data_IF_983185068717
#
_entry.id   IF_983185068717
#
_cell.length_a   1.000
_cell.length_b   1.000
_cell.length_c   1.000
_cell.angle_alpha   90.00
_cell.angle_beta   90.00
_cell.angle_gamma   90.00
#
_symmetry.space_group_name_H-M   'P 1'
#
loop_
_entity.id
_entity.type
_entity.pdbx_description
1 polymer ?
#
# COMPACT_ATOMS: atom_id res chain seq x y z
N UNK A 1 28.82 -5.68 26.73
CA UNK A 1 27.07 -6.94 26.55
C UNK A 1 26.40 -5.32 27.25
N UNK A 2 25.26 -5.59 26.20
CA UNK A 2 23.60 -5.06 26.03
C UNK A 2 24.10 -3.67 26.25
N UNK A 3 24.07 -3.12 25.09
CA UNK A 3 23.46 -2.10 24.83
C UNK A 3 22.75 -2.25 23.28
N UNK A 4 21.84 -3.19 23.16
CA UNK A 4 20.99 -3.06 22.27
C UNK A 4 20.07 -2.21 21.99
N UNK A 5 20.54 -1.50 21.44
CA UNK A 5 19.80 -0.29 20.67
C UNK A 5 17.91 -1.06 20.56
N UNK A 6 17.13 -0.78 21.18
CA UNK A 6 16.05 -0.74 20.41
C UNK A 6 15.71 -0.25 19.61
N UNK A 7 16.23 -0.58 18.48
CA UNK A 7 15.14 -0.14 16.89
C UNK A 7 14.44 -0.55 17.16
N UNK A 8 13.21 0.23 17.45
CA UNK A 8 12.11 0.10 17.26
C UNK A 8 12.11 0.79 15.78
N UNK A 9 12.08 0.06 14.63
CA UNK A 9 11.55 0.73 13.55
C UNK A 9 10.11 0.64 13.23
N UNK A 10 9.28 1.28 13.63
CA UNK A 10 8.03 1.93 13.95
C UNK A 10 7.85 1.80 12.73
N UNK A 11 7.36 0.95 11.90
CA UNK A 11 7.10 0.89 10.18
C UNK A 11 6.48 2.45 9.82
N UNK A 12 6.68 3.16 8.93
CA UNK A 12 5.54 4.26 8.36
C UNK A 12 4.61 4.18 8.23
N UNK A 13 3.46 4.75 8.40
CA UNK A 13 1.97 4.17 8.78
C UNK A 13 1.60 4.22 6.92
N UNK A 14 2.34 4.71 6.22
CA UNK A 14 2.06 4.50 4.82
C UNK A 14 2.85 3.30 4.39
N UNK A 15 4.13 2.54 4.69
CA UNK A 15 4.47 1.67 4.46
C UNK A 15 3.23 0.57 4.73
N UNK A 16 3.14 0.59 6.16
CA UNK A 16 2.20 -0.53 6.75
C UNK A 16 1.38 -0.79 5.92
N UNK A 17 0.22 0.43 5.63
CA UNK A 17 -0.93 0.38 4.90
C UNK A 17 -0.73 0.03 3.37
N UNK A 18 0.27 0.18 2.78
CA UNK A 18 0.96 -0.38 1.19
C UNK A 18 0.86 -1.69 1.30
N UNK A 19 1.45 -2.11 2.50
CA UNK A 19 2.06 -3.77 2.83
C UNK A 19 0.64 -4.66 2.83
N UNK A 20 -0.11 -3.85 3.73
CA UNK A 20 -1.37 -4.54 3.75
C UNK A 20 -2.31 -4.57 2.40
N UNK A 21 -1.97 -3.67 1.51
CA UNK A 21 -2.89 -3.55 0.66
C UNK A 21 -2.07 -5.11 -0.32
N UNK A 22 -0.82 -4.83 -0.09
CA UNK A 22 0.18 -6.03 -1.32
C UNK A 22 -0.33 -6.99 -0.81
N UNK A 23 -0.92 -7.53 0.65
CA UNK A 23 -1.19 -8.56 0.80
C UNK A 23 -2.10 -8.95 0.28
N UNK A 24 -3.52 -8.45 0.35
CA UNK A 24 -4.43 -8.72 0.13
C UNK A 24 -4.67 -8.75 -1.15
N UNK A 25 -4.09 -7.78 -2.07
CA UNK A 25 -4.56 -8.08 -3.86
C UNK A 25 -3.21 -9.24 -3.79
N UNK A 26 -2.21 -9.53 -3.28
CA UNK A 26 -1.65 -10.84 -3.99
C UNK A 26 -2.08 -12.51 -3.57
N UNK A 27 -2.80 -12.22 -2.88
CA UNK A 27 -3.98 -13.16 -2.18
C UNK A 27 -4.88 -13.43 -3.15
N UNK A 28 -5.42 -12.44 -3.59
CA UNK A 28 -6.92 -12.38 -4.42
C UNK A 28 -6.30 -11.92 -6.14
N UNK A 29 -5.61 -11.04 -6.41
CA UNK A 29 -5.47 -10.73 -8.02
C UNK A 29 -3.95 -10.43 -8.03
N UNK A 30 -3.06 -11.84 -8.27
CA UNK A 30 -1.38 -11.55 -8.16
C UNK A 30 -0.70 -9.82 -9.52
N UNK A 31 -1.51 -9.66 -10.53
CA UNK A 31 -1.11 -9.51 -11.69
C UNK A 31 -1.84 -7.76 -11.52
N UNK A 32 -2.64 -7.28 -10.58
CA UNK A 32 -2.68 -6.49 -9.86
C UNK A 32 -1.59 -5.73 -8.29
N UNK A 33 -1.53 -7.10 -7.86
CA UNK A 33 0.02 -6.52 -7.17
C UNK A 33 1.13 -6.36 -7.52
N UNK A 34 1.60 -6.78 -9.07
CA UNK A 34 2.50 -6.40 -9.63
C UNK A 34 2.26 -5.26 -10.10
N UNK A 35 1.28 -4.79 -10.23
CA UNK A 35 0.98 -3.18 -10.49
C UNK A 35 1.10 -2.29 -9.25
N UNK A 36 0.44 -2.64 -8.37
CA UNK A 36 0.62 -1.32 -7.39
C UNK A 36 1.96 -1.42 -6.74
N UNK A 37 2.81 -2.50 -7.27
CA UNK A 37 4.30 -2.71 -6.39
C UNK A 37 5.42 -2.04 -7.78
N UNK A 38 4.91 -1.44 -8.86
CA UNK A 38 5.38 -1.17 -9.98
C UNK A 38 6.30 -2.36 -10.77
N UNK A 39 6.05 -3.31 -10.28
CA UNK A 39 6.68 -4.52 -11.19
C UNK A 39 6.36 -4.80 -12.59
N UNK A 40 5.07 -4.11 -12.81
CA UNK A 40 4.17 -4.48 -13.68
C UNK A 40 3.97 -3.39 -14.09
N UNK A 41 3.42 -2.77 -15.83
CA UNK A 41 2.98 -1.52 -16.02
C UNK A 41 1.22 -1.82 -16.54
N UNK A 42 0.81 -0.80 -15.82
CA UNK A 42 -0.67 -1.02 -16.20
C UNK A 42 -1.02 -1.11 -17.77
N UNK A 43 -0.52 -0.91 -18.39
CA UNK A 43 -0.92 -1.08 -19.86
C UNK A 43 -0.75 -2.31 -20.36
N UNK A 44 0.19 -3.10 -19.88
CA UNK A 44 0.55 -4.54 -19.84
C UNK A 44 -0.39 -5.55 -19.21
N UNK A 45 -1.19 -5.21 -18.62
CA UNK A 45 -2.18 -6.20 -18.31
C UNK A 45 -3.57 -5.64 -19.53
N UNK A 46 -4.36 -7.06 -19.27
CA UNK A 46 -5.08 -7.30 -20.11
C UNK A 46 -6.47 -6.41 -19.72
N UNK A 47 -6.92 -6.18 -20.89
CA UNK A 47 -8.04 -5.13 -20.75
C UNK A 47 -9.01 -5.20 -19.84
N UNK A 48 -9.65 -6.26 -19.22
CA UNK A 48 -10.69 -6.45 -18.29
C UNK A 48 -9.95 -6.04 -16.94
N UNK A 49 -8.23 -6.36 -16.91
CA UNK A 49 -7.75 -6.23 -15.48
C UNK A 49 -7.58 -4.99 -15.38
N UNK A 50 -7.52 -3.84 -16.32
CA UNK A 50 -6.83 -2.33 -16.07
C UNK A 50 -8.05 -1.49 -15.35
N UNK A 51 -9.17 -1.99 -15.01
CA UNK A 51 -10.43 -1.49 -14.56
C UNK A 51 -9.97 -1.40 -12.62
N UNK A 52 -9.97 -2.76 -12.58
CA UNK A 52 -9.57 -3.32 -11.37
C UNK A 52 -8.10 -2.75 -10.60
N UNK A 53 -7.01 -2.76 -11.66
CA UNK A 53 -5.84 -2.34 -11.31
C UNK A 53 -6.15 -0.62 -10.90
N UNK A 54 -6.64 0.20 -11.36
CA UNK A 54 -6.97 1.73 -11.61
C UNK A 54 -7.64 1.45 -10.35
N UNK A 55 -8.83 0.72 -9.67
CA UNK A 55 -9.41 0.74 -8.65
C UNK A 55 -8.42 0.54 -7.35
N UNK A 56 -8.18 -0.30 -7.43
CA UNK A 56 -6.99 -0.88 -6.08
C UNK A 56 -5.74 0.56 -6.15
N UNK A 57 -5.55 1.13 -7.07
CA UNK A 57 -4.22 1.87 -6.91
C UNK A 57 -5.45 3.48 -6.28
N UNK A 58 -6.64 3.55 -6.74
CA UNK A 58 -7.69 4.61 -5.82
C UNK A 58 -7.72 3.98 -4.54
N UNK A 59 -7.48 3.16 -4.06
CA UNK A 59 -7.91 2.34 -2.51
C UNK A 59 -6.45 2.67 -1.55
N UNK A 60 -5.58 2.86 -2.86
CA UNK A 60 -4.06 3.12 -2.21
C UNK A 60 -4.33 4.74 -1.92
N UNK A 61 -4.43 5.32 -2.86
CA UNK A 61 -4.89 6.98 -2.83
C UNK A 61 -5.69 7.34 -1.32
N UNK A 62 -6.69 6.25 -1.38
CA UNK A 62 -7.76 6.48 -0.16
C UNK A 62 -7.45 6.27 1.20
N UNK A 63 -6.63 5.63 1.39
CA UNK A 63 -5.39 4.87 2.59
C UNK A 63 -4.67 5.90 2.98
N UNK A 64 -4.06 6.43 2.19
CA UNK A 64 -2.85 8.12 2.59
C UNK A 64 -3.85 8.90 2.70
N UNK A 65 -5.37 9.28 2.21
CA UNK A 65 -6.11 10.06 2.34
C UNK A 65 -5.81 10.21 4.23
N UNK A 66 -6.86 8.89 4.54
CA UNK A 66 -7.34 8.30 5.93
C UNK A 66 -5.75 8.58 6.96
N UNK A 67 -4.89 8.24 6.37
CA UNK A 67 -3.60 8.18 7.40
C UNK A 67 -3.52 10.07 7.64
N UNK A 68 -3.39 10.81 6.39
CA UNK A 68 -3.10 12.34 6.50
C UNK A 68 -4.20 13.08 7.44
N UNK A 69 -5.80 12.55 7.13
CA UNK A 69 -6.76 13.16 8.22
C UNK A 69 -6.63 12.52 9.50
N UNK A 70 -5.86 11.33 9.97
CA UNK A 70 -5.58 10.90 11.15
C UNK A 70 -4.54 11.47 12.23
N UNK A 71 -3.91 12.35 11.49
CA UNK A 71 -2.43 12.71 12.14
C UNK A 71 -3.06 14.10 12.37
N UNK A 72 -3.81 15.02 10.98
CA UNK A 72 -4.46 16.18 11.42
C UNK A 72 -5.24 16.23 12.63
N UNK A 73 -6.00 15.27 12.75
CA UNK A 73 -7.17 14.96 13.76
C UNK A 73 -6.10 14.88 15.14
N UNK A 74 -5.11 13.81 15.09
CA UNK A 74 -4.37 13.70 16.37
C UNK A 74 -3.56 15.43 16.80
N UNK A 75 -3.29 16.26 15.82
CA UNK A 75 -2.27 17.38 16.19
C UNK A 75 -3.48 18.77 16.59
N UNK A 76 -4.65 18.30 16.84
CA UNK A 76 -5.35 19.26 17.11
C UNK A 76 -5.73 19.31 18.67
#
# INVERSE_FOLDING_TARGET
MEQSKRIRFREDERSLLLRLLLQVASAREPEIAAVLSGRRSLVSLAPEQRIPALQASGVWFQLLTIADELLAMRAR
#
